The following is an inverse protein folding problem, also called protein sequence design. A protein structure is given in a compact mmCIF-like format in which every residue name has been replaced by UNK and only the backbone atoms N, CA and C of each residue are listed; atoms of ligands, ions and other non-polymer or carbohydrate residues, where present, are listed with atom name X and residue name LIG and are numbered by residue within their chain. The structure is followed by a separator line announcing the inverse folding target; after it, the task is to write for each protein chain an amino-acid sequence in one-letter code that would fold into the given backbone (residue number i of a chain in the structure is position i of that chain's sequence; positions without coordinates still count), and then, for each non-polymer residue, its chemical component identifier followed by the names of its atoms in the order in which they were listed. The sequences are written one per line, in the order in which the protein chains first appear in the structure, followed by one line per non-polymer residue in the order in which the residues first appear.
data_IF_933325089688
#
_entry.id   IF_933325089688
#
_cell.length_a   1.000
_cell.length_b   1.000
_cell.length_c   1.000
_cell.angle_alpha   90.00
_cell.angle_beta   90.00
_cell.angle_gamma   90.00
#
_symmetry.space_group_name_H-M   'P 1'
#
loop_
_entity.id
_entity.type
_entity.pdbx_description
1 polymer ?
#
# COMPACT_ATOMS: atom_id res chain seq x y z
N UNK A 1 -40.15 1.77 -8.64
CA UNK A 1 -38.75 1.21 -8.52
C UNK A 1 -38.02 2.39 -7.83
N UNK A 2 -37.87 2.26 -6.86
CA UNK A 2 -36.89 3.90 -6.56
C UNK A 2 -35.15 3.43 -6.80
N UNK A 3 -34.42 3.94 -7.48
CA UNK A 3 -32.96 3.27 -7.62
C UNK A 3 -32.43 4.31 -6.09
N UNK A 4 -31.83 3.72 -5.80
CA UNK A 4 -30.90 4.00 -4.57
C UNK A 4 -29.62 4.01 -5.16
N UNK A 5 -28.32 5.37 -5.05
CA UNK A 5 -27.40 5.10 -4.88
C UNK A 5 -26.98 4.34 -4.25
N UNK A 6 -25.63 3.64 -4.96
CA UNK A 6 -24.76 2.36 -4.28
C UNK A 6 -23.91 2.21 -3.33
N UNK A 7 -23.38 4.15 -2.62
CA UNK A 7 -23.25 4.26 -1.77
C UNK A 7 -24.19 3.91 -0.65
N UNK A 8 -25.28 4.63 -0.95
CA UNK A 8 -26.45 4.17 0.35
C UNK A 8 -26.40 2.58 0.43
N UNK A 9 -26.47 1.86 -0.35
CA UNK A 9 -26.61 0.15 0.02
C UNK A 9 -25.62 -0.51 0.75
N UNK A 10 -24.39 0.49 0.32
CA UNK A 10 -23.31 -0.33 1.00
C UNK A 10 -22.71 -0.40 2.76
N UNK A 11 -23.21 0.79 3.05
CA UNK A 11 -23.95 1.45 4.58
C UNK A 11 -23.94 0.23 4.98
N UNK A 12 -23.41 0.05 6.63
CA UNK A 12 -23.63 -1.29 7.11
C UNK A 12 -25.09 -0.74 7.61
N UNK A 13 -25.73 -2.39 8.13
CA UNK A 13 -27.12 -2.08 8.91
C UNK A 13 -27.53 -1.07 9.92
N UNK A 14 -26.15 -1.44 10.78
CA UNK A 14 -26.42 -0.65 11.98
C UNK A 14 -26.72 0.84 12.06
N UNK A 15 -25.75 1.17 10.49
CA UNK A 15 -26.13 2.86 10.21
C UNK A 15 -26.91 3.19 9.25
N UNK A 16 -28.12 2.55 8.73
CA UNK A 16 -29.55 2.35 8.23
C UNK A 16 -29.10 2.03 7.02
N UNK A 17 -28.16 1.51 6.37
CA UNK A 17 -27.82 0.90 5.46
C UNK A 17 -28.85 -0.65 4.91
N UNK A 18 -28.28 -1.34 4.24
CA UNK A 18 -28.29 -2.50 3.47
C UNK A 18 -27.44 -3.61 3.39
N UNK A 19 -26.26 -3.08 3.71
CA UNK A 19 -24.69 -3.62 4.14
C UNK A 19 -24.04 -4.22 3.35
N UNK A 20 -24.61 -4.04 1.85
CA UNK A 20 -24.12 -4.43 0.65
C UNK A 20 -22.21 -4.20 0.62
N UNK A 21 -21.45 -5.12 0.01
CA UNK A 21 -19.77 -5.12 0.16
C UNK A 21 -19.74 -3.88 -1.33
N UNK A 22 -18.93 -2.74 -1.06
CA UNK A 22 -18.66 -1.98 -2.03
C UNK A 22 -18.07 -2.95 -3.29
N UNK A 23 -18.75 -3.38 -4.51
CA UNK A 23 -18.02 -3.73 -5.63
C UNK A 23 -17.08 -3.46 -5.95
N UNK A 24 -16.65 -1.96 -5.97
CA UNK A 24 -15.15 -1.16 -6.23
C UNK A 24 -14.35 -1.56 -5.41
N UNK A 25 -14.39 -1.63 -3.84
CA UNK A 25 -13.77 -1.98 -3.18
C UNK A 25 -12.82 -3.58 -3.29
N UNK A 26 -14.36 -4.41 -3.87
CA UNK A 26 -14.58 -5.87 -3.81
C UNK A 26 -13.98 -6.24 -5.00
N UNK A 27 -13.74 -5.75 -6.50
CA UNK A 27 -13.08 -5.67 -7.46
C UNK A 27 -11.46 -5.75 -7.57
N UNK A 28 -11.06 -4.30 -6.63
CA UNK A 28 -9.96 -4.08 -6.28
C UNK A 28 -8.92 -5.60 -5.37
N UNK A 29 -9.42 -5.95 -4.38
CA UNK A 29 -9.62 -6.85 -3.96
C UNK A 29 -9.09 -8.51 -4.66
N UNK A 30 -10.18 -8.50 -5.69
CA UNK A 30 -9.72 -9.60 -6.43
C UNK A 30 -8.90 -9.88 -7.54
N UNK A 31 -8.95 -8.38 -8.16
CA UNK A 31 -7.94 -8.25 -9.14
C UNK A 31 -6.22 -8.34 -8.36
N UNK A 32 -5.76 -7.48 -6.87
CA UNK A 32 -5.15 -7.98 -6.16
C UNK A 32 -4.51 -9.21 -5.49
N UNK A 33 -5.96 -9.98 -5.75
CA UNK A 33 -5.87 -11.16 -5.07
C UNK A 33 -5.13 -12.44 -6.17
N UNK A 34 -5.38 -11.76 -7.48
CA UNK A 34 -5.00 -12.69 -8.63
C UNK A 34 -3.12 -12.25 -9.35
N UNK A 35 -3.35 -10.75 -8.86
CA UNK A 35 -2.05 -11.02 -9.09
C UNK A 35 -0.95 -11.84 -7.87
N UNK A 36 -1.36 -11.49 -6.64
CA UNK A 36 -0.52 -12.17 -5.90
C UNK A 36 -0.32 -13.57 -6.05
N UNK A 37 -1.55 -14.08 -6.76
CA UNK A 37 -1.70 -15.86 -7.29
C UNK A 37 -0.43 -15.82 -8.03
N UNK A 38 -0.08 -14.77 -8.99
CA UNK A 38 0.95 -15.03 -10.05
C UNK A 38 2.27 -14.95 -9.48
N UNK A 39 2.28 -14.51 -8.03
CA UNK A 39 3.59 -14.45 -7.88
C UNK A 39 3.85 -15.66 -7.10
N UNK A 40 2.89 -16.11 -6.03
CA UNK A 40 2.70 -17.21 -5.07
C UNK A 40 3.17 -18.43 -5.83
N UNK A 41 2.29 -18.62 -6.93
CA UNK A 41 2.26 -19.67 -7.60
C UNK A 41 2.76 -19.25 -8.86
N UNK A 42 4.13 -19.67 -9.22
CA UNK A 42 4.38 -18.94 -10.86
C UNK A 42 4.38 -20.31 -11.40
N UNK A 43 4.19 -21.76 -11.04
CA UNK A 43 4.24 -22.82 -11.71
C UNK A 43 2.51 -23.06 -11.97
N UNK A 44 1.60 -22.34 -12.43
CA UNK A 44 0.01 -22.71 -12.55
C UNK A 44 0.30 -22.05 -13.89
N UNK A 45 -0.15 -22.90 -14.89
CA UNK A 45 -0.36 -23.06 -16.45
C UNK A 45 -0.57 -21.28 -16.30
N UNK A 46 -1.82 -20.71 -15.93
CA UNK A 46 -2.11 -19.64 -16.19
C UNK A 46 -0.80 -18.72 -16.38
N UNK A 47 -0.17 -18.63 -14.58
CA UNK A 47 1.35 -17.88 -14.31
C UNK A 47 2.25 -18.13 -15.21
N UNK A 48 2.05 -19.01 -15.75
CA UNK A 48 3.36 -19.48 -16.47
C UNK A 48 3.22 -18.60 -18.21
N UNK A 49 1.90 -18.46 -18.63
CA UNK A 49 1.18 -18.06 -19.42
C UNK A 49 1.77 -16.62 -19.88
N UNK A 50 0.82 -15.97 -18.35
CA UNK A 50 1.02 -14.82 -18.30
C UNK A 50 2.46 -13.88 -18.38
N UNK A 51 2.93 -14.48 -17.34
CA UNK A 51 4.89 -14.40 -17.26
C UNK A 51 5.57 -14.04 -18.31
N UNK A 52 5.25 -15.04 -19.61
CA UNK A 52 5.44 -15.54 -20.71
C UNK A 52 5.22 -14.50 -21.81
N UNK A 53 4.22 -13.88 -21.68
CA UNK A 53 3.06 -12.59 -22.44
C UNK A 53 3.63 -11.37 -21.72
N UNK A 54 3.78 -10.88 -20.93
CA UNK A 54 3.70 -9.76 -20.68
C UNK A 54 5.18 -9.16 -19.80
N UNK A 55 5.91 -10.28 -18.86
CA UNK A 55 7.01 -10.07 -17.81
C UNK A 55 7.78 -11.34 -18.43
N UNK A 56 8.36 -11.39 -19.08
CA UNK A 56 9.44 -12.88 -19.92
C UNK A 56 10.60 -12.76 -18.87
N UNK A 57 11.31 -13.50 -18.23
CA UNK A 57 12.50 -13.05 -18.12
C UNK A 57 12.63 -11.93 -16.63
N UNK A 58 11.53 -11.21 -16.35
CA UNK A 58 11.53 -10.19 -15.38
C UNK A 58 10.65 -10.50 -14.45
N UNK A 59 11.13 -9.20 -13.22
CA UNK A 59 9.61 -9.04 -12.37
C UNK A 59 8.42 -8.45 -13.02
N UNK A 60 7.61 -9.42 -12.21
CA UNK A 60 6.08 -8.61 -12.43
C UNK A 60 6.00 -7.02 -12.18
N UNK A 61 6.61 -6.53 -11.13
CA UNK A 61 6.98 -5.47 -10.93
C UNK A 61 7.87 -4.43 -11.35
N UNK A 62 8.73 -4.82 -12.59
CA UNK A 62 9.19 -4.34 -13.43
C UNK A 62 8.43 -4.63 -14.66
N UNK A 63 7.35 -4.75 -15.16
CA UNK A 63 6.75 -4.43 -16.01
C UNK A 63 6.21 -3.21 -16.29
N UNK A 64 6.45 -2.30 -17.24
CA UNK A 64 6.26 -1.05 -18.42
C UNK A 64 5.22 -1.35 -19.21
N UNK A 65 4.14 -0.76 -20.09
CA UNK A 65 3.88 -0.72 -20.77
C UNK A 65 4.50 -0.18 -22.44
N UNK A 66 4.75 -1.76 -22.92
CA UNK A 66 5.27 -1.89 -24.13
C UNK A 66 4.55 -1.15 -25.22
N UNK A 67 3.38 -0.71 -24.64
CA UNK A 67 2.57 -1.03 -26.25
C UNK A 67 2.04 -2.65 -26.24
N UNK A 68 0.83 -2.69 -27.51
CA UNK A 68 0.33 -4.55 -27.23
C UNK A 68 -0.24 -5.37 -26.34
N UNK A 69 -0.41 -4.52 -25.05
CA UNK A 69 -0.89 -4.97 -23.51
C UNK A 69 -2.11 -5.05 -23.84
N UNK A 70 -2.98 -5.89 -23.41
CA UNK A 70 -4.45 -6.15 -23.68
C UNK A 70 -5.11 -5.62 -22.53
N UNK A 71 -6.37 -4.95 -22.75
CA UNK A 71 -6.88 -3.83 -21.84
C UNK A 71 -7.45 -4.32 -20.18
N UNK A 72 -7.45 -5.72 -20.54
CA UNK A 72 -7.58 -6.59 -18.79
C UNK A 72 -6.36 -6.43 -18.14
N UNK A 73 -5.14 -6.53 -18.88
CA UNK A 73 -4.11 -6.44 -18.17
C UNK A 73 -3.59 -5.24 -17.61
N UNK A 74 -3.76 -4.39 -18.72
CA UNK A 74 -3.39 -3.00 -18.31
C UNK A 74 -4.06 -2.54 -17.37
N UNK A 75 -5.26 -2.66 -16.86
CA UNK A 75 -6.22 -2.87 -15.83
C UNK A 75 -5.63 -3.43 -14.74
N UNK A 76 -5.00 -4.77 -14.41
CA UNK A 76 -4.79 -5.38 -13.44
C UNK A 76 -3.07 -4.84 -13.04
N UNK A 77 -2.44 -5.07 -14.06
CA UNK A 77 -0.69 -4.14 -14.08
C UNK A 77 -0.69 -2.58 -13.19
N UNK A 78 -2.35 -1.61 -13.55
CA UNK A 78 -2.55 -0.68 -12.92
C UNK A 78 -2.34 -0.77 -11.50
N UNK A 79 -2.60 -1.97 -10.65
CA UNK A 79 -2.54 -2.19 -9.00
C UNK A 79 -1.22 -2.50 -8.94
N UNK A 80 -0.21 -3.05 -9.73
CA UNK A 80 0.62 -3.39 -9.12
C UNK A 80 1.78 -2.50 -8.44
N UNK A 81 1.89 -0.78 -8.33
CA UNK A 81 2.39 -0.33 -7.61
C UNK A 81 1.59 -0.53 -6.54
N UNK A 82 0.23 -0.57 -6.04
CA UNK A 82 -0.71 -1.08 -4.68
C UNK A 82 0.03 -2.44 -3.63
N UNK A 83 0.03 -3.19 -4.96
CA UNK A 83 0.72 -4.70 -4.60
C UNK A 83 1.92 -4.04 -3.38
N UNK A 84 2.87 -3.31 -4.54
CA UNK A 84 4.30 -3.46 -4.04
C UNK A 84 3.99 -2.66 -2.77
N UNK A 85 3.88 -1.74 -2.65
CA UNK A 85 3.71 -0.90 -1.13
C UNK A 85 3.05 -2.13 0.00
N UNK A 86 2.63 -2.90 -0.15
CA UNK A 86 1.81 -3.70 0.84
C UNK A 86 2.66 -5.56 0.80
N UNK A 87 3.58 -5.88 -0.24
CA UNK A 87 4.32 -7.06 -0.36
C UNK A 87 5.80 -6.74 -0.14
N UNK A 88 6.14 -7.62 1.02
CA UNK A 88 7.77 -7.91 0.69
C UNK A 88 8.53 -9.32 0.25
N UNK A 89 9.26 -8.95 -0.37
CA UNK A 89 9.52 -10.26 -0.77
C UNK A 89 11.04 -10.73 0.19
N UNK A 90 10.37 -12.15 0.47
CA UNK A 90 11.81 -12.89 1.32
C UNK A 90 12.59 -13.74 0.63
N UNK A 91 13.85 -13.08 1.18
CA UNK A 91 15.03 -14.11 0.21
C UNK A 91 15.32 -15.39 0.70
N UNK A 92 15.07 -16.23 -0.18
CA UNK A 92 15.56 -17.61 0.51
C UNK A 92 16.53 -17.99 -0.25
N UNK A 93 16.90 -18.23 -1.53
CA UNK A 93 18.23 -18.52 -1.94
C UNK A 93 19.07 -17.36 -2.54
N UNK A 94 18.05 -16.29 -2.80
CA UNK A 94 18.37 -14.76 -3.39
C UNK A 94 18.80 -15.49 -5.31
N UNK A 95 18.41 -16.11 -5.77
CA UNK A 95 18.61 -16.48 -7.50
C UNK A 95 17.51 -15.73 -8.14
N UNK A 96 16.33 -15.27 -7.55
CA UNK A 96 15.46 -14.92 -8.26
C UNK A 96 15.04 -12.71 -8.14
N UNK A 97 16.15 -12.75 -6.83
CA UNK A 97 15.54 -11.21 -6.67
C UNK A 97 17.22 -10.54 -6.79
N UNK A 98 17.13 -9.38 -7.98
CA UNK A 98 18.08 -8.37 -7.78
C UNK A 98 18.48 -7.14 -6.76
N UNK A 99 19.32 -7.00 -6.08
CA UNK A 99 19.84 -5.89 -5.32
C UNK A 99 18.99 -4.64 -5.22
N UNK A 100 18.63 -4.28 -6.57
CA UNK A 100 17.72 -3.08 -6.61
C UNK A 100 16.70 -3.36 -6.74
N UNK A 101 16.08 -4.47 -6.64
CA UNK A 101 14.68 -5.12 -6.26
C UNK A 101 13.92 -4.12 -5.39
N UNK A 102 12.61 -3.75 -5.49
CA UNK A 102 11.78 -3.23 -3.67
C UNK A 102 11.47 -4.48 -3.09
N UNK A 103 12.00 -3.92 -1.91
CA UNK A 103 11.15 -4.40 -0.56
C UNK A 103 11.80 -5.72 -0.21
N UNK A 104 12.66 -6.11 -0.25
CA UNK A 104 13.45 -7.30 0.10
C UNK A 104 14.22 -7.08 2.01
N UNK A 105 14.26 -5.82 1.61
CA UNK A 105 14.96 -4.98 2.91
C UNK A 105 13.59 -4.67 4.12
N UNK A 106 13.82 -6.18 5.37
CA UNK A 106 12.62 -5.98 5.92
C UNK A 106 13.41 -4.45 7.17
N UNK A 107 12.03 -3.75 7.49
CA UNK A 107 12.21 -2.35 8.49
C UNK A 107 12.75 -0.94 7.64
N UNK A 108 12.98 -1.14 6.48
CA UNK A 108 13.32 0.04 5.99
C UNK A 108 12.28 0.68 5.50
N UNK A 109 12.33 2.18 5.46
CA UNK A 109 11.13 3.05 5.51
C UNK A 109 11.16 3.49 3.78
N UNK A 110 12.32 3.42 3.14
CA UNK A 110 12.12 3.10 1.74
C UNK A 110 12.05 1.88 0.48
N UNK A 111 11.62 2.02 -0.28
CA UNK A 111 10.46 1.36 -1.13
C UNK A 111 12.26 0.36 -1.99
N UNK A 112 13.40 0.82 -1.77
CA UNK A 112 14.36 0.22 -1.90
C UNK A 112 15.82 -0.03 -1.56
N UNK A 113 16.56 -0.61 -1.22
CA UNK A 113 17.66 -0.86 -0.31
C UNK A 113 18.79 0.37 -1.28
N UNK A 114 19.04 1.47 -0.28
CA UNK A 114 20.29 2.23 -0.77
C UNK A 114 21.51 1.74 -0.96
N UNK A 115 22.08 1.88 -2.12
CA UNK A 115 23.35 1.10 -2.75
C UNK A 115 24.39 2.40 -2.89
N UNK A 116 25.20 2.54 -2.59
CA UNK A 116 26.92 3.06 -2.57
C UNK A 116 26.61 4.04 -3.96
N UNK A 117 27.43 4.84 -4.47
CA UNK A 117 27.30 5.64 -5.61
C UNK A 117 28.08 5.07 -6.25
N UNK A 118 27.81 4.72 -7.54
CA UNK A 118 28.27 3.63 -8.90
C UNK A 118 28.28 2.28 -8.69
N UNK A 119 27.08 1.64 -7.38
CA UNK A 119 26.86 0.39 -7.91
C UNK A 119 25.40 0.20 -8.76
N UNK A 120 25.32 0.01 -9.94
CA UNK A 120 24.31 -0.83 -10.24
C UNK A 120 24.40 -2.00 -10.13
N UNK A 121 22.82 -1.72 -8.88
CA UNK A 121 22.13 -3.00 -8.50
C UNK A 121 21.02 -3.77 -9.18
N UNK A 122 21.05 -3.40 -10.65
CA UNK A 122 20.30 -4.32 -11.84
C UNK A 122 21.43 -5.74 -12.22
N UNK A 123 22.74 -5.42 -11.86
CA UNK A 123 23.34 -6.04 -12.66
C UNK A 123 23.61 -7.77 -11.92
N UNK A 124 23.17 -7.11 -10.24
CA UNK A 124 23.65 -7.99 -9.14
C UNK A 124 22.35 -8.65 -8.34
N UNK A 125 22.55 -9.91 -8.00
CA UNK A 125 21.43 -10.35 -7.60
C UNK A 125 22.02 -11.13 -6.04
N UNK A 126 20.71 -11.20 -5.22
CA UNK A 126 20.87 -10.85 -3.83
C UNK A 126 21.67 -12.23 -3.29
N UNK A 127 21.45 -13.51 -4.30
CA UNK A 127 22.28 -14.32 -4.38
C UNK A 127 23.80 -14.53 -3.67
N UNK A 128 24.51 -13.13 -4.64
CA UNK A 128 26.26 -12.70 -4.18
C UNK A 128 26.35 -12.36 -3.14
N UNK A 129 25.44 -11.56 -2.40
CA UNK A 129 25.73 -11.38 -0.48
C UNK A 129 25.41 -12.72 0.30
N UNK A 130 25.07 -13.84 -0.08
CA UNK A 130 25.03 -15.04 0.39
C UNK A 130 25.85 -16.03 0.55
N UNK A 131 26.32 -16.46 2.04
CA UNK A 131 27.65 -17.41 1.92
C UNK A 131 27.13 -18.53 2.04
N UNK A 132 27.48 -19.94 1.85
CA UNK A 132 27.10 -21.03 2.90
C UNK A 132 26.18 -21.86 2.19
N UNK A 133 25.94 -21.67 0.75
CA UNK A 133 24.54 -22.09 0.23
C UNK A 133 22.95 -21.18 0.66
N UNK A 134 23.11 -19.69 1.13
CA UNK A 134 21.78 -19.28 2.09
C UNK A 134 21.64 -19.23 2.92
N UNK A 135 22.62 -19.78 3.72
CA UNK A 135 22.74 -19.88 5.47
C UNK A 135 22.74 -18.80 6.22
N UNK A 136 23.68 -17.73 5.32
CA UNK A 136 24.49 -16.61 6.25
C UNK A 136 24.90 -15.43 5.00
N UNK A 137 25.24 -14.49 5.23
CA UNK A 137 25.29 -13.18 4.97
C UNK A 137 26.56 -12.96 4.89
N UNK A 138 27.25 -12.67 3.68
CA UNK A 138 28.57 -11.97 3.84
C UNK A 138 28.79 -10.76 4.20
N UNK A 139 28.56 -9.99 5.54
CA UNK A 139 28.85 -8.92 6.91
C UNK A 139 29.61 -7.94 5.33
N UNK A 140 30.95 -8.32 4.88
CA UNK A 140 31.96 -7.30 4.27
C UNK A 140 31.08 -6.74 3.25
N UNK A 141 30.46 -7.46 2.26
CA UNK A 141 30.52 -7.51 1.03
C UNK A 141 29.05 -6.31 1.63
N UNK A 142 27.77 -6.59 2.04
CA UNK A 142 26.83 -5.87 2.73
C UNK A 142 27.44 -4.66 3.00
N UNK A 143 28.53 -4.41 3.62
CA UNK A 143 28.66 -2.57 3.99
C UNK A 143 29.39 -2.36 3.43
N UNK A 144 30.54 -3.04 2.01
CA UNK A 144 30.53 -2.57 0.90
C UNK A 144 29.32 -1.86 -0.03
N UNK A 145 28.93 -2.56 -0.41
CA UNK A 145 27.72 -2.02 -1.09
C UNK A 145 26.84 -1.23 -0.54
N UNK A 146 26.07 -1.44 0.70
CA UNK A 146 24.77 -0.34 1.27
C UNK A 146 25.27 0.65 2.03
N UNK A 147 24.62 1.81 1.86
CA UNK A 147 24.98 2.97 2.71
C UNK A 147 25.20 2.46 4.63
N UNK A 148 25.78 3.26 5.25
CA UNK A 148 26.11 2.91 6.84
C UNK A 148 24.94 3.32 7.67
N UNK A 149 23.99 3.61 6.76
CA UNK A 149 22.63 4.00 7.71
C UNK A 149 21.39 2.91 7.65
N UNK A 150 22.12 2.09 6.96
CA UNK A 150 21.02 0.74 6.61
C UNK A 150 21.77 -0.49 7.69
N UNK A 151 20.50 -0.44 9.01
CA UNK A 151 20.47 -1.60 9.21
C UNK A 151 20.11 -2.91 8.80
N UNK A 152 20.89 -3.29 7.20
CA UNK A 152 20.16 -4.27 7.33
C UNK A 152 20.97 -5.70 7.41
N UNK A 153 21.48 -5.58 8.25
CA UNK A 153 22.19 -6.84 8.75
C UNK A 153 21.06 -7.68 9.59
N UNK A 154 20.55 -6.66 10.73
CA UNK A 154 19.65 -6.72 11.58
C UNK A 154 18.31 -7.67 11.10
N UNK A 155 17.57 -6.80 10.07
CA UNK A 155 16.55 -6.93 9.57
C UNK A 155 16.37 -8.03 8.35
N UNK A 156 17.70 -8.86 8.24
CA UNK A 156 17.48 -10.02 7.09
C UNK A 156 17.12 -11.54 8.29
N UNK A 157 17.63 -11.18 9.94
CA UNK A 157 17.35 -12.59 10.27
C UNK A 157 16.10 -12.70 10.67
N UNK A 158 14.63 -11.92 10.47
CA UNK A 158 13.79 -12.18 10.84
C UNK A 158 12.12 -12.78 9.67
N UNK A 159 13.19 -12.95 8.45
CA UNK A 159 11.95 -13.35 7.72
C UNK A 159 11.85 -14.70 7.39
N UNK A 160 11.55 -15.02 7.63
CA UNK A 160 10.80 -16.66 7.54
C UNK A 160 9.42 -16.58 8.38
N UNK A 161 7.85 -16.23 7.92
CA UNK A 161 6.98 -17.20 8.15
C UNK A 161 5.60 -16.43 7.39
N UNK A 162 4.63 -16.60 6.94
CA UNK A 162 3.44 -16.89 6.84
C UNK A 162 2.94 -15.30 5.64
N UNK A 163 2.97 -16.15 4.42
CA UNK A 163 2.39 -15.09 3.65
C UNK A 163 0.81 -14.81 3.68
N UNK A 164 0.44 -15.90 4.00
CA UNK A 164 -1.30 -15.73 3.92
C UNK A 164 -1.47 -14.63 5.24
N UNK A 165 -0.97 -15.02 6.50
CA UNK A 165 -1.51 -13.64 7.29
C UNK A 165 -1.36 -12.11 6.82
N UNK A 166 -0.57 -12.01 6.15
CA UNK A 166 0.46 -10.88 5.40
C UNK A 166 -0.81 -10.14 3.96
N UNK A 167 -1.41 -11.19 3.51
CA UNK A 167 -2.76 -11.34 2.35
C UNK A 167 -3.87 -10.69 3.58
N UNK A 168 -4.29 -11.16 4.85
CA UNK A 168 -5.71 -10.31 5.96
C UNK A 168 -5.24 -9.01 6.23
N UNK A 169 -3.79 -8.87 6.19
CA UNK A 169 -3.07 -7.63 6.79
C UNK A 169 -3.15 -6.42 5.66
N UNK A 170 -3.17 -7.17 4.50
CA UNK A 170 -3.08 -6.53 3.58
C UNK A 170 -4.61 -5.43 3.36
N UNK A 171 -5.58 -6.41 3.00
CA UNK A 171 -7.06 -6.23 2.58
C UNK A 171 -7.59 -5.24 3.45
N UNK A 172 -7.11 -5.38 4.98
CA UNK A 172 -7.44 -4.47 6.32
C UNK A 172 -6.77 -3.23 6.11
N UNK A 173 -5.68 -2.65 5.53
CA UNK A 173 -4.85 -1.14 5.67
C UNK A 173 -5.15 -0.77 3.53
N UNK A 174 -5.69 -1.86 3.05
CA UNK A 174 -6.14 -1.44 1.46
C UNK A 174 -8.31 -0.36 2.23
N UNK A 175 -8.70 -1.31 2.92
CA UNK A 175 -9.83 -1.09 4.00
C UNK A 175 -9.81 0.25 4.52
N UNK A 176 -8.73 0.14 5.24
CA UNK A 176 -8.46 1.20 6.16
C UNK A 176 -8.06 2.95 5.24
N UNK A 177 -7.36 2.68 4.10
CA UNK A 177 -7.30 4.20 3.46
C UNK A 177 -8.53 4.46 2.72
N UNK A 178 -9.04 3.12 2.17
CA UNK A 178 -10.44 3.76 1.66
C UNK A 178 -11.27 4.64 2.63
N UNK A 179 -11.10 4.19 3.50
CA UNK A 179 -12.40 4.66 4.94
C UNK A 179 -11.71 6.27 5.12
N UNK A 180 -10.79 6.05 5.02
CA UNK A 180 -10.05 7.16 5.55
C UNK A 180 -10.27 8.64 4.64
N UNK A 181 -10.08 7.70 2.98
CA UNK A 181 -10.20 9.00 2.31
C UNK A 181 -12.37 8.99 2.08
N UNK A 182 -13.11 7.83 2.47
CA UNK A 182 -14.25 8.11 2.53
C UNK A 182 -14.20 9.10 3.21
N UNK A 183 -13.68 9.26 4.68
CA UNK A 183 -13.66 10.21 5.81
C UNK A 183 -13.63 11.81 5.64
N UNK A 184 -12.55 11.83 4.72
CA UNK A 184 -11.76 12.81 4.61
C UNK A 184 -12.75 13.87 3.70
N UNK A 185 -13.37 12.88 2.39
CA UNK A 185 -14.23 13.56 1.72
C UNK A 185 -15.42 14.07 2.50
N UNK A 186 -16.19 13.22 3.43
CA UNK A 186 -17.27 13.63 4.39
C UNK A 186 -16.74 15.06 5.40
N UNK A 187 -15.74 15.13 5.91
CA UNK A 187 -15.09 16.13 6.52
C UNK A 187 -15.24 17.19 5.74
N UNK A 188 -14.51 17.42 4.57
CA UNK A 188 -14.53 18.35 3.29
C UNK A 188 -16.03 18.65 3.40
N UNK A 189 -17.31 17.96 3.00
CA UNK A 189 -18.45 17.51 2.75
C UNK A 189 -19.43 18.93 4.24
N UNK A 190 -18.80 18.32 5.67
CA UNK A 190 -19.35 19.23 6.76
C UNK A 190 -18.91 20.10 7.01
N UNK A 191 -17.06 20.42 7.02
CA UNK A 191 -16.58 21.45 6.50
C UNK A 191 -17.35 22.76 5.67
N UNK A 192 -17.63 22.06 4.35
CA UNK A 192 -18.37 23.35 3.48
C UNK A 192 -19.49 24.29 4.09
N UNK A 193 -20.37 23.27 4.88
CA UNK A 193 -21.58 23.41 5.66
C UNK A 193 -21.82 24.52 6.65
N UNK A 194 -20.31 25.06 7.45
CA UNK A 194 -20.11 26.34 8.21
C UNK A 194 -19.54 27.30 6.97
N UNK A 195 -20.74 28.23 7.46
CA UNK A 195 -20.68 29.10 6.74
C UNK A 195 -19.46 30.50 6.86
N UNK A 196 -18.52 30.12 7.62
CA UNK A 196 -17.81 31.21 8.11
C UNK A 196 -15.93 30.75 8.10
N UNK A 197 -15.57 29.81 7.05
CA UNK A 197 -14.63 29.26 6.69
C UNK A 197 -13.60 29.72 5.53
N UNK A 198 -12.80 30.12 5.51
CA UNK A 198 -11.94 30.38 3.89
C UNK A 198 -11.67 28.93 3.72
N UNK A 199 -10.57 28.89 2.33
CA UNK A 199 -10.46 27.34 2.23
C UNK A 199 -9.02 27.00 2.55
N UNK A 200 -8.48 27.82 2.98
CA UNK A 200 -7.25 27.85 3.83
C UNK A 200 -7.60 26.81 5.16
N UNK A 201 -8.38 27.61 5.45
CA UNK A 201 -8.71 27.41 7.06
C UNK A 201 -9.21 26.30 7.46
N UNK A 202 -10.67 25.45 5.80
CA UNK A 202 -10.58 24.73 5.97
C UNK A 202 -9.33 22.92 5.66
N UNK A 203 -8.25 23.56 5.14
CA UNK A 203 -7.15 23.17 4.67
C UNK A 203 -6.49 22.74 5.69
N UNK A 204 -6.22 23.27 7.05
CA UNK A 204 -5.76 23.42 8.34
C UNK A 204 -6.67 22.53 9.32
N UNK A 205 -7.47 22.71 9.33
CA UNK A 205 -8.66 21.76 10.15
C UNK A 205 -8.87 20.41 9.49
N UNK A 206 -8.66 20.16 8.33
CA UNK A 206 -8.45 19.48 7.55
C UNK A 206 -8.03 18.01 8.56
N UNK A 207 -6.22 18.88 8.17
CA UNK A 207 -4.87 18.07 8.34
C UNK A 207 -4.80 17.96 9.60
N UNK A 208 -5.34 18.96 10.97
CA UNK A 208 -5.72 18.30 12.09
C UNK A 208 -6.46 16.88 12.62
N UNK A 209 -7.54 16.88 11.92
CA UNK A 209 -8.39 15.70 12.11
C UNK A 209 -7.75 14.54 11.60
N UNK A 210 -6.79 14.63 10.21
CA UNK A 210 -6.36 13.57 9.83
C UNK A 210 -4.94 13.09 10.97
N UNK A 211 -4.77 13.84 11.47
CA UNK A 211 -3.67 13.61 12.50
C UNK A 211 -4.40 12.98 14.17
N UNK A 212 -5.42 13.84 14.39
CA UNK A 212 -6.04 13.00 15.61
C UNK A 212 -8.07 12.64 15.20
N UNK A 213 -7.95 11.39 15.05
CA UNK A 213 -8.50 10.47 14.92
C UNK A 213 -9.88 10.45 16.16
N UNK A 214 -9.84 10.78 17.22
CA UNK A 214 -10.51 10.74 18.26
C UNK A 214 -11.30 11.74 18.20
N UNK A 215 -10.82 12.78 17.73
CA UNK A 215 -10.98 14.24 17.60
C UNK A 215 -12.08 14.39 16.69
N UNK A 216 -11.82 13.54 15.42
CA UNK A 216 -12.86 13.84 14.11
C UNK A 216 -14.06 13.07 15.01
N UNK A 217 -14.48 11.72 15.30
CA UNK A 217 -15.19 10.79 15.73
C UNK A 217 -16.29 12.00 16.58
N UNK A 218 -15.33 12.57 17.41
CA UNK A 218 -16.30 14.06 18.79
C UNK A 218 -17.06 14.77 17.99
N UNK A 219 -16.21 15.22 16.45
CA UNK A 219 -16.33 16.46 15.76
C UNK A 219 -17.81 16.03 14.69
N UNK A 220 -17.73 14.76 14.59
CA UNK A 220 -18.99 14.26 13.77
C UNK A 220 -20.14 13.68 14.75
N UNK A 221 -20.07 13.60 16.59
CA UNK A 221 -21.31 13.32 16.95
C UNK A 221 -21.63 14.70 17.86
N UNK A 222 -21.46 15.69 17.31
CA UNK A 222 -21.84 17.43 17.83
C UNK A 222 -22.59 17.94 17.09
N UNK A 223 -23.61 18.78 17.49
CA UNK A 223 -24.07 19.46 16.82
C UNK A 223 -23.60 20.69 15.66
N UNK A 224 -24.02 21.40 14.89
CA UNK A 224 -23.47 22.57 13.99
C UNK A 224 -22.86 23.80 14.63
N UNK A 225 -23.27 23.74 16.41
CA UNK A 225 -22.97 24.89 16.55
C UNK A 225 -21.72 24.64 17.28
N UNK A 226 -21.52 23.21 18.10
CA UNK A 226 -20.26 23.06 18.44
C UNK A 226 -19.54 22.89 17.45
N UNK A 227 -19.42 22.20 16.34
CA UNK A 227 -18.40 22.14 15.02
C UNK A 227 -17.84 23.34 15.13
N UNK A 228 -18.67 24.52 14.73
CA UNK A 228 -17.96 25.97 14.80
C UNK A 228 -17.14 25.76 15.99
N UNK A 229 -17.48 25.82 16.92
CA UNK A 229 -16.36 26.14 18.17
C UNK A 229 -15.22 25.30 18.18
N UNK A 230 -15.74 24.34 17.99
CA UNK A 230 -14.20 23.07 17.79
C UNK A 230 -13.30 23.56 16.96
N UNK A 231 -13.98 23.69 15.77
CA UNK A 231 -12.96 24.37 14.32
C UNK A 231 -12.37 25.70 14.46
N UNK A 232 -12.87 26.69 15.62
CA UNK A 232 -12.49 27.79 16.40
C UNK A 232 -11.64 27.56 17.10
N UNK A 233 -11.40 26.33 17.65
CA UNK A 233 -9.96 26.11 18.73
C UNK A 233 -9.36 25.72 18.31
N UNK A 234 -9.53 24.96 16.83
CA UNK A 234 -8.33 24.09 15.98
C UNK A 234 -7.50 25.24 15.78
N UNK A 235 -8.42 26.64 14.96
CA UNK A 235 -7.56 27.56 14.15
C UNK A 235 -6.50 28.61 15.26
N UNK A 236 -7.15 28.72 16.54
CA UNK A 236 -6.46 29.27 17.44
C UNK A 236 -5.88 28.40 18.19
N UNK A 237 -5.29 27.25 18.05
CA UNK A 237 -4.46 26.16 18.19
C UNK A 237 -4.56 26.12 19.96
N UNK A 238 -5.21 26.31 19.96
CA UNK A 238 -6.41 25.88 21.83
C UNK A 238 -6.07 24.69 22.01
N UNK A 239 -5.90 23.74 21.47
CA UNK A 239 -6.61 22.42 21.52
C UNK A 239 -4.97 21.41 21.25
#
# INVERSE_FOLDING_TARGET
MHWLSWDKLVVPKSEGGLGFKDLKLFNKALILKQLWRLIEQPDLLMSRILRHKYFNDCSIFEWQNTGGASWLWSSWASFLPVLQKFTRITIRDGQSTRLNDSNWVSGHHSVKPELRVGVDGNLFKVKVLLLAGGVQWDSTLVRALFAPEVEVVGLLSTLCEKADQRWGQMVERIGVQHDAKEQQKVLYEALKNIPMLTTEQKFIVAKYFCRNKEDMDVFFSVDEEEKASMVKMILENKL
#
